data_IF_975516032902
#
_entry.id   IF_975516032902
#
_cell.length_a   1.000
_cell.length_b   1.000
_cell.length_c   1.000
_cell.angle_alpha   90.00
_cell.angle_beta   90.00
_cell.angle_gamma   90.00
#
_symmetry.space_group_name_H-M   'P 1'
#
loop_
_entity.id
_entity.type
_entity.pdbx_description
1 polymer ?
#
# COMPACT_ATOMS: atom_id res chain seq x y z
N UNK A 1 26.57 16.67 5.16
CA UNK A 1 25.61 16.67 3.83
C UNK A 1 25.40 15.16 3.69
N UNK A 2 24.42 14.60 4.23
CA UNK A 2 24.10 13.57 4.03
C UNK A 2 23.26 12.82 2.44
N UNK A 3 24.25 12.11 2.31
CA UNK A 3 23.01 11.49 1.06
C UNK A 3 22.38 10.93 1.35
N UNK A 4 21.14 10.79 0.84
CA UNK A 4 20.07 9.55 0.83
C UNK A 4 19.95 9.30 -0.70
N UNK A 5 19.25 7.86 -0.02
CA UNK A 5 18.74 7.12 -1.04
C UNK A 5 17.34 6.91 -0.95
N UNK A 6 16.22 6.94 -2.20
CA UNK A 6 15.22 6.86 -2.30
C UNK A 6 14.40 5.60 -3.35
N UNK A 7 13.79 5.21 -2.65
CA UNK A 7 13.12 3.52 -3.33
C UNK A 7 11.61 3.59 -3.18
N UNK A 8 11.36 3.32 -4.43
CA UNK A 8 9.80 3.05 -4.94
C UNK A 8 9.00 2.11 -4.99
N UNK A 9 8.07 1.68 -4.67
CA UNK A 9 7.41 0.79 -5.40
C UNK A 9 5.93 1.10 -5.61
N UNK A 10 5.39 0.65 -6.84
CA UNK A 10 4.00 0.56 -7.09
C UNK A 10 3.42 -0.89 -7.44
N UNK A 11 2.13 -1.07 -7.29
CA UNK A 11 1.21 -1.98 -7.08
C UNK A 11 0.21 -1.72 -7.67
N UNK A 12 -0.74 -2.41 -8.66
CA UNK A 12 -2.18 -2.42 -8.65
C UNK A 12 -3.07 -4.01 -9.21
N UNK A 13 -3.80 -3.44 -8.05
CA UNK A 13 -4.82 -4.73 -8.06
C UNK A 13 -6.22 -4.67 -8.58
N UNK A 14 -6.60 -5.34 -9.75
CA UNK A 14 -8.18 -4.96 -10.66
C UNK A 14 -8.93 -6.55 -9.50
N UNK A 15 -10.01 -6.17 -8.99
CA UNK A 15 -11.31 -7.24 -8.67
C UNK A 15 -12.62 -6.83 -9.36
N UNK A 16 -12.93 -8.28 -9.83
CA UNK A 16 -14.06 -8.62 -10.78
C UNK A 16 -14.64 -9.24 -9.79
N UNK A 17 -16.15 -8.62 -10.11
CA UNK A 17 -17.39 -9.35 -9.48
C UNK A 17 -17.63 -10.08 -10.77
N UNK A 18 -17.74 -11.33 -10.92
CA UNK A 18 -18.72 -11.98 -11.82
C UNK A 18 -20.04 -12.46 -11.36
N UNK A 19 -20.33 -12.17 -10.36
CA UNK A 19 -21.64 -12.54 -9.72
C UNK A 19 -22.60 -12.14 -10.34
N UNK A 20 -24.04 -12.44 -9.73
CA UNK A 20 -24.85 -11.98 -10.15
C UNK A 20 -25.43 -10.92 -9.15
N UNK A 21 -25.12 -10.49 -7.74
CA UNK A 21 -25.26 -9.84 -6.99
C UNK A 21 -24.06 -9.08 -6.36
N UNK A 22 -24.28 -7.67 -6.02
CA UNK A 22 -22.96 -7.30 -5.31
C UNK A 22 -22.10 -7.42 -4.11
N UNK A 23 -21.21 -7.66 -4.29
CA UNK A 23 -20.18 -8.11 -3.11
C UNK A 23 -19.16 -6.73 -1.88
N UNK A 24 -19.17 -6.82 -1.26
CA UNK A 24 -18.57 -6.46 -0.50
C UNK A 24 -16.94 -6.86 -0.23
N UNK A 25 -15.73 -5.92 -0.64
CA UNK A 25 -14.86 -6.79 -0.42
C UNK A 25 -13.96 -5.94 0.64
N UNK A 26 -12.97 -6.82 1.46
CA UNK A 26 -12.31 -6.26 2.50
C UNK A 26 -10.30 -6.31 1.58
N UNK A 27 -10.20 -5.32 1.89
CA UNK A 27 -8.37 -5.55 1.76
C UNK A 27 -7.54 -5.15 2.13
N UNK A 28 -7.21 -5.61 2.72
CA UNK A 28 -5.52 -5.29 3.94
C UNK A 28 -4.47 -5.83 3.10
N UNK A 29 -3.51 -4.24 3.52
CA UNK A 29 -2.31 -4.56 2.77
C UNK A 29 -1.38 -4.14 3.91
N UNK A 30 -0.30 -4.80 4.61
CA UNK A 30 0.68 -4.69 5.84
C UNK A 30 1.17 -3.55 5.42
N UNK A 31 1.48 -2.58 6.14
CA UNK A 31 2.40 -1.09 6.19
C UNK A 31 3.83 -1.52 6.00
N UNK A 32 4.63 -1.15 5.59
CA UNK A 32 5.94 -0.84 5.87
C UNK A 32 6.50 -0.40 7.11
N UNK A 33 7.09 -0.81 7.92
CA UNK A 33 7.51 -0.41 9.40
C UNK A 33 8.90 0.25 9.51
N UNK A 34 9.23 1.37 10.08
CA UNK A 34 10.78 1.54 10.34
C UNK A 34 10.44 1.90 11.85
N UNK A 35 11.31 1.24 12.42
CA UNK A 35 11.78 2.02 14.05
C UNK A 35 13.26 3.05 13.65
N UNK A 36 13.36 3.69 12.58
CA UNK A 36 14.41 4.28 12.76
C UNK A 36 13.86 5.57 11.92
N UNK A 37 14.73 6.99 12.74
CA UNK A 37 13.66 8.43 12.82
C UNK A 37 14.37 8.43 10.91
N UNK A 38 15.66 8.28 10.72
CA UNK A 38 15.91 8.72 9.69
C UNK A 38 15.45 8.05 8.41
N UNK A 39 14.63 7.54 8.89
CA UNK A 39 13.72 6.48 7.36
C UNK A 39 12.23 7.10 7.32
N UNK A 40 12.14 7.59 6.26
CA UNK A 40 10.56 8.26 6.04
C UNK A 40 10.00 7.29 5.10
N UNK A 41 9.02 7.24 5.40
CA UNK A 41 7.79 6.21 4.24
C UNK A 41 6.70 7.27 4.32
N UNK A 42 6.48 7.61 2.61
CA UNK A 42 5.32 8.27 2.37
C UNK A 42 4.53 6.76 0.81
N UNK A 43 3.16 6.97 1.95
CA UNK A 43 2.14 6.01 0.36
C UNK A 43 1.37 6.88 0.80
N UNK A 44 0.85 6.53 -0.79
CA UNK A 44 -0.45 7.34 -1.68
C UNK A 44 -1.24 5.92 -1.97
N UNK A 45 -1.93 5.81 -2.54
CA UNK A 45 -2.98 5.20 -3.00
C UNK A 45 -4.48 5.67 -3.57
N UNK A 46 -5.11 5.16 -4.37
CA UNK A 46 -6.03 5.69 -5.20
C UNK A 46 -6.99 4.37 -5.26
N UNK A 47 -8.27 4.32 -4.44
CA UNK A 47 -8.53 4.91 -3.92
C UNK A 47 -8.00 4.92 -2.86
N UNK A 48 -7.97 6.14 -1.83
CA UNK A 48 -7.67 6.10 -0.41
C UNK A 48 -8.15 5.07 0.50
N UNK A 49 -7.61 4.27 1.26
CA UNK A 49 -7.99 3.70 2.67
C UNK A 49 -9.03 3.82 3.67
N UNK A 50 -9.86 2.84 3.37
CA UNK A 50 -10.98 3.73 4.72
C UNK A 50 -10.63 3.30 5.87
N UNK A 51 -9.32 2.56 6.36
CA UNK A 51 -8.95 2.54 7.50
C UNK A 51 -7.24 2.36 7.48
N UNK A 52 -6.96 3.31 8.49
CA UNK A 52 -5.42 2.61 8.38
C UNK A 52 -4.83 2.93 9.89
N UNK A 53 -4.58 1.54 10.19
CA UNK A 53 -3.69 1.54 11.19
C UNK A 53 -2.51 1.59 11.14
N UNK A 54 -1.64 1.34 12.47
CA UNK A 54 -0.06 1.39 12.84
C UNK A 54 0.68 0.40 11.67
N UNK A 55 -0.28 -0.98 11.18
CA UNK A 55 0.68 -2.40 10.72
C UNK A 55 -0.10 -2.29 9.62
N UNK A 56 -1.21 -2.00 9.28
CA UNK A 56 -2.18 -2.11 7.85
C UNK A 56 -2.80 -0.95 7.15
N UNK A 57 -3.13 -1.18 5.64
CA UNK A 57 -4.12 -0.59 5.18
C UNK A 57 -5.16 -1.33 4.94
N UNK A 58 -6.53 -0.39 5.61
CA UNK A 58 -7.31 -1.12 4.49
C UNK A 58 -8.38 -0.67 4.46
N UNK A 59 -8.63 -1.34 3.11
CA UNK A 59 -9.84 -0.60 1.59
C UNK A 59 -10.88 -1.71 1.89
N UNK A 60 -12.27 -0.83 2.09
CA UNK A 60 -13.81 -1.89 2.14
C UNK A 60 -14.31 -1.00 0.73
N UNK A 61 -14.76 -2.20 -0.42
CA UNK A 61 -15.31 -1.92 -1.35
C UNK A 61 -16.23 -2.55 -1.44
N UNK A 62 -17.59 -2.20 -2.53
CA UNK A 62 -18.77 -2.78 -3.04
C UNK A 62 -18.21 -2.80 -4.38
N UNK A 63 -18.65 -3.74 -5.10
CA UNK A 63 -18.33 -4.34 -6.29
C UNK A 63 -20.18 -4.41 -6.81
N UNK A 64 -20.35 -3.68 -7.58
CA UNK A 64 -21.64 -4.34 -8.22
C UNK A 64 -21.82 -5.36 -9.34
N UNK A 65 -22.70 -6.30 -9.77
CA UNK A 65 -22.91 -7.33 -10.04
C UNK A 65 -22.25 -6.97 -11.54
N UNK A 66 -21.55 -8.01 -12.07
CA UNK A 66 -20.58 -7.90 -13.32
C UNK A 66 -19.72 -6.50 -13.26
N UNK A 67 -19.67 -5.76 -12.40
CA UNK A 67 -18.54 -4.82 -11.92
C UNK A 67 -16.89 -5.33 -11.63
N UNK A 68 -16.26 -3.81 -11.73
CA UNK A 68 -14.94 -4.04 -11.49
C UNK A 68 -14.40 -2.91 -10.52
N UNK A 69 -13.69 -3.28 -9.85
CA UNK A 69 -12.97 -2.03 -9.21
C UNK A 69 -11.16 -2.32 -9.01
N UNK A 70 -10.55 -0.96 -9.35
CA UNK A 70 -8.83 -1.06 -9.32
C UNK A 70 -8.47 -0.14 -8.19
N UNK A 71 -7.26 -0.66 -7.94
CA UNK A 71 -6.33 -0.28 -6.58
C UNK A 71 -5.06 0.03 -7.05
N UNK A 72 -4.89 0.92 -7.11
CA UNK A 72 -3.16 1.47 -6.98
C UNK A 72 -2.33 2.03 -5.90
N UNK A 73 -1.00 1.56 -5.36
CA UNK A 73 -0.99 1.59 -4.67
C UNK A 73 0.65 2.19 -5.24
N UNK A 74 1.26 3.33 -4.23
CA UNK A 74 2.59 3.67 -4.38
C UNK A 74 3.14 3.42 -2.98
N UNK A 75 4.20 2.95 -2.77
CA UNK A 75 5.37 3.67 -1.43
C UNK A 75 6.57 3.85 -2.06
N UNK A 76 6.72 5.23 -0.82
CA UNK A 76 8.02 6.05 -1.29
C UNK A 76 8.94 6.04 0.18
N UNK A 77 10.17 4.91 -0.06
CA UNK A 77 11.10 5.16 1.16
C UNK A 77 11.98 5.88 1.15
N UNK A 78 12.66 7.29 2.13
CA UNK A 78 13.46 7.71 1.80
C UNK A 78 14.31 7.60 3.25
N UNK A 79 15.67 7.33 3.02
CA UNK A 79 16.87 6.78 3.87
C UNK A 79 18.55 7.70 3.78
N UNK A 80 18.82 7.96 4.68
CA UNK A 80 20.19 7.97 4.51
C UNK A 80 21.01 6.76 3.65
N UNK A 81 21.71 6.96 2.30
CA UNK A 81 22.08 6.27 1.86
C UNK A 81 23.17 5.22 2.02
N UNK A 82 23.90 5.48 3.57
CA UNK A 82 24.51 4.39 4.11
C UNK A 82 23.93 2.96 4.60
N UNK A 83 22.94 3.63 5.04
CA UNK A 83 21.55 2.88 5.93
C UNK A 83 21.57 1.43 4.87
N UNK A 84 21.48 0.13 5.45
CA UNK A 84 21.03 -1.14 4.45
C UNK A 84 19.54 -0.98 5.23
N UNK A 85 18.89 -1.19 3.57
CA UNK A 85 17.74 -0.86 4.20
C UNK A 85 17.26 -2.47 4.47
N UNK A 86 16.41 -3.65 4.87
CA UNK A 86 15.92 -4.68 5.13
C UNK A 86 14.39 -4.45 5.38
N UNK A 87 13.61 -4.60 4.46
CA UNK A 87 12.10 -4.54 4.40
C UNK A 87 11.60 -5.74 4.55
N UNK A 88 11.14 -6.26 6.17
CA UNK A 88 10.87 -7.54 5.80
C UNK A 88 9.62 -8.17 4.90
N UNK A 89 8.80 -6.68 4.55
CA UNK A 89 7.33 -7.05 4.11
C UNK A 89 7.67 -7.15 2.46
N UNK A 90 9.04 -7.17 2.45
CA UNK A 90 9.08 -6.73 0.79
C UNK A 90 9.85 -8.06 0.36
N UNK A 91 9.24 -9.35 -0.46
CA UNK A 91 9.46 -10.57 -1.37
C UNK A 91 9.47 -10.84 -2.64
#
# INVERSE_FOLDING_TARGET
>A
IVDRQTQEWAWRLDVTNAGSSAVRVRLEEPLPQSRDERIHITLQSEPEANEKTASEMIWLMEIPAGGKRSLVSNIKLDAPKEMNLDLGWRR
#
